data_IF_557863712085
#
_entry.id   IF_557863712085
#
_cell.length_a   1.000
_cell.length_b   1.000
_cell.length_c   1.000
_cell.angle_alpha   90.00
_cell.angle_beta   90.00
_cell.angle_gamma   90.00
#
_symmetry.space_group_name_H-M   'P 1'
#
loop_
_entity.id
_entity.type
_entity.pdbx_description
1 polymer ?
#
# COMPACT_ATOMS: atom_id res chain seq x y z
N UNK A 1 -21.13 -18.40 -13.56
CA UNK A 1 -20.81 -19.16 -12.24
C UNK A 1 -20.19 -18.15 -11.46
N UNK A 2 -19.13 -17.43 -11.66
CA UNK A 2 -18.00 -16.62 -11.40
C UNK A 2 -18.53 -15.23 -10.34
N UNK A 3 -19.12 -14.69 -11.27
CA UNK A 3 -20.13 -13.17 -11.03
C UNK A 3 -21.14 -13.82 -9.49
N UNK A 4 -21.83 -15.35 -10.11
CA UNK A 4 -22.89 -15.53 -9.34
C UNK A 4 -22.29 -15.73 -7.37
N UNK A 5 -21.45 -16.62 -7.40
CA UNK A 5 -20.35 -17.11 -6.11
C UNK A 5 -20.15 -15.32 -5.84
N UNK A 6 -19.41 -14.86 -6.45
CA UNK A 6 -19.02 -13.07 -6.10
C UNK A 6 -19.92 -12.37 -5.48
N UNK A 7 -21.22 -12.03 -5.64
CA UNK A 7 -22.75 -11.51 -5.56
C UNK A 7 -22.90 -12.39 -4.14
N UNK A 8 -23.10 -13.72 -4.14
CA UNK A 8 -23.47 -14.68 -2.81
C UNK A 8 -22.37 -14.06 -1.61
N UNK A 9 -21.05 -14.25 -2.08
CA UNK A 9 -20.03 -13.76 -1.40
C UNK A 9 -20.20 -12.45 -0.59
N UNK A 10 -20.58 -11.58 -1.54
CA UNK A 10 -20.52 -10.06 -1.04
C UNK A 10 -22.35 -9.77 -0.44
N UNK A 11 -23.26 -10.52 -0.61
CA UNK A 11 -24.37 -10.40 0.52
C UNK A 11 -24.67 -10.79 1.77
N UNK A 12 -23.90 -12.07 1.54
CA UNK A 12 -23.74 -12.56 2.82
C UNK A 12 -22.75 -12.08 3.75
N UNK A 13 -21.54 -11.22 3.21
CA UNK A 13 -20.85 -10.44 3.91
C UNK A 13 -21.53 -9.04 4.39
N UNK A 14 -22.37 -9.10 3.39
CA UNK A 14 -22.76 -7.46 3.57
C UNK A 14 -23.97 -7.46 5.10
N UNK A 15 -24.88 -8.78 4.75
CA UNK A 15 -25.37 -9.34 5.91
C UNK A 15 -24.81 -9.36 7.33
N UNK A 16 -23.74 -10.04 7.85
CA UNK A 16 -22.51 -10.01 8.46
C UNK A 16 -21.89 -8.49 8.83
N UNK A 17 -21.68 -7.91 8.08
CA UNK A 17 -21.46 -6.37 8.45
C UNK A 17 -22.34 -5.88 9.18
N UNK A 18 -24.06 -6.04 9.18
CA UNK A 18 -24.91 -5.04 9.49
C UNK A 18 -24.71 -5.58 11.40
N UNK A 19 -24.28 -6.58 11.39
CA UNK A 19 -24.22 -7.19 12.83
C UNK A 19 -22.94 -7.29 13.72
N UNK A 20 -21.48 -6.76 12.68
CA UNK A 20 -20.34 -6.85 12.96
C UNK A 20 -19.27 -6.01 11.99
N UNK A 21 -19.33 -4.50 12.49
CA UNK A 21 -18.93 -3.71 11.20
C UNK A 21 -17.56 -3.97 10.89
N UNK A 22 -16.65 -4.61 11.35
CA UNK A 22 -15.35 -5.06 11.39
C UNK A 22 -15.44 -5.87 10.42
N UNK A 23 -16.32 -6.76 10.25
CA UNK A 23 -16.23 -8.00 9.22
C UNK A 23 -16.74 -7.24 7.68
N UNK A 24 -17.11 -6.07 7.99
CA UNK A 24 -17.17 -4.87 6.85
C UNK A 24 -16.34 -3.95 6.09
N UNK A 25 -15.04 -3.83 7.22
CA UNK A 25 -13.90 -3.34 6.77
C UNK A 25 -12.96 -4.29 5.90
N UNK A 26 -13.11 -5.39 6.68
CA UNK A 26 -12.18 -6.73 6.10
C UNK A 26 -13.02 -6.94 4.48
N UNK A 27 -14.20 -6.69 4.06
CA UNK A 27 -14.65 -7.10 2.75
C UNK A 27 -14.39 -5.94 1.96
N UNK A 28 -14.50 -4.51 2.30
CA UNK A 28 -13.96 -3.58 1.46
C UNK A 28 -12.55 -3.69 1.39
N UNK A 29 -11.47 -3.74 2.77
CA UNK A 29 -10.08 -4.18 2.19
C UNK A 29 -9.82 -5.30 1.32
N UNK A 30 -10.10 -6.09 1.34
CA UNK A 30 -10.61 -6.99 0.38
C UNK A 30 -11.04 -6.66 -1.09
N UNK A 31 -12.09 -6.14 -1.22
CA UNK A 31 -12.60 -5.24 -2.73
C UNK A 31 -11.75 -4.11 -3.05
N UNK A 32 -11.24 -3.87 -2.35
CA UNK A 32 -10.21 -2.39 -2.85
C UNK A 32 -8.48 -2.94 -3.26
N UNK A 33 -7.98 -4.29 -2.38
CA UNK A 33 -6.37 -4.55 -2.79
C UNK A 33 -6.64 -5.38 -4.00
N UNK A 34 -7.70 -6.68 -3.61
CA UNK A 34 -7.45 -7.76 -4.94
C UNK A 34 -8.73 -6.67 -5.92
N UNK A 35 -9.63 -6.15 -6.26
CA UNK A 35 -10.53 -5.75 -7.33
C UNK A 35 -11.34 -6.52 -7.72
N UNK A 36 -11.98 -7.69 -6.98
CA UNK A 36 -12.55 -8.96 -7.45
C UNK A 36 -13.61 -8.91 -8.59
N UNK A 37 -14.33 -7.61 -8.63
CA UNK A 37 -14.97 -7.43 -9.96
C UNK A 37 -14.32 -6.88 -11.02
N UNK A 38 -13.08 -6.58 -11.28
CA UNK A 38 -12.13 -6.74 -12.48
C UNK A 38 -11.91 -8.19 -13.43
N UNK A 39 -12.41 -9.18 -12.40
CA UNK A 39 -11.96 -10.70 -12.69
C UNK A 39 -13.38 -10.94 -12.60
N UNK A 40 -14.13 -10.63 -12.81
CA UNK A 40 -15.88 -10.93 -13.43
C UNK A 40 -16.55 -9.99 -14.54
N UNK A 41 -16.66 -10.26 -15.35
CA UNK A 41 -17.55 -9.24 -16.95
C UNK A 41 -17.88 -7.99 -16.61
N UNK A 42 -18.14 -7.45 -15.20
CA UNK A 42 -18.11 -6.22 -15.03
C UNK A 42 -19.55 -5.85 -14.34
N UNK A 43 -20.78 -6.77 -14.25
CA UNK A 43 -21.86 -6.44 -13.60
C UNK A 43 -21.88 -6.00 -11.89
N UNK A 44 -20.64 -5.92 -11.04
CA UNK A 44 -20.45 -5.28 -9.77
C UNK A 44 -19.67 -4.24 -10.27
N UNK A 45 -19.79 -3.62 -10.89
CA UNK A 45 -18.71 -1.78 -10.80
C UNK A 45 -19.31 -1.37 -9.55
N UNK A 46 -20.34 -1.07 -9.25
CA UNK A 46 -20.49 -0.09 -8.17
C UNK A 46 -20.67 -0.90 -6.11
N UNK A 47 -20.56 -2.05 -6.57
CA UNK A 47 -20.34 -2.99 -5.28
C UNK A 47 -19.55 -2.35 -3.78
N UNK A 48 -18.13 -1.61 -4.15
CA UNK A 48 -17.34 -0.83 -3.23
C UNK A 48 -17.64 0.18 -2.55
N UNK A 49 -18.75 1.16 -3.65
CA UNK A 49 -19.48 1.86 -3.06
C UNK A 49 -20.53 1.68 -1.72
N UNK A 50 -21.62 0.32 -2.40
CA UNK A 50 -22.60 -0.16 -1.22
C UNK A 50 -21.97 -0.86 -0.24
N UNK A 51 -20.41 -1.65 -0.50
CA UNK A 51 -19.81 -2.29 0.68
C UNK A 51 -19.71 -0.94 1.43
N UNK A 52 -18.83 0.28 1.54
CA UNK A 52 -18.05 1.44 1.86
C UNK A 52 -19.54 1.90 2.83
N UNK A 53 -20.50 2.21 2.07
CA UNK A 53 -21.68 3.01 2.70
C UNK A 53 -22.34 2.04 3.71
N UNK A 54 -22.52 0.53 3.30
CA UNK A 54 -22.84 -0.24 4.42
C UNK A 54 -21.94 -0.60 5.57
N UNK A 55 -20.91 -0.29 5.54
CA UNK A 55 -19.99 -0.23 6.43
C UNK A 55 -20.16 0.62 7.26
N UNK A 56 -20.17 1.97 6.94
CA UNK A 56 -20.50 3.33 7.72
C UNK A 56 -21.39 2.73 8.34
N UNK A 57 -22.18 2.83 7.80
CA UNK A 57 -23.95 2.81 8.15
C UNK A 57 -23.71 1.98 9.73
N UNK A 58 -23.54 0.67 9.44
CA UNK A 58 -23.03 -0.51 10.44
C UNK A 58 -22.47 0.03 11.52
N UNK A 59 -21.24 0.57 11.34
CA UNK A 59 -20.31 1.27 12.00
C UNK A 59 -21.16 2.17 12.81
N UNK A 60 -21.47 3.09 12.70
CA UNK A 60 -22.18 4.72 13.12
C UNK A 60 -23.58 3.92 13.72
N UNK A 61 -23.86 3.18 13.49
CA UNK A 61 -24.97 2.25 14.27
C UNK A 61 -24.97 1.29 15.39
N UNK A 62 -23.97 1.26 15.32
CA UNK A 62 -22.90 -0.54 16.28
C UNK A 62 -22.81 0.36 17.95
N UNK A 63 -23.09 -0.67 18.80
CA UNK A 63 -23.05 -0.58 20.10
C UNK A 63 -21.57 -0.49 20.25
N UNK A 64 -20.76 -0.94 19.85
CA UNK A 64 -19.38 -0.96 19.90
C UNK A 64 -18.15 0.20 19.00
N UNK A 65 -19.36 1.21 18.71
CA UNK A 65 -18.57 2.53 18.17
C UNK A 65 -18.06 2.85 18.93
N UNK A 66 -16.43 3.13 18.54
CA UNK A 66 -15.24 3.82 18.93
C UNK A 66 -14.48 4.71 17.95
N UNK A 67 -14.08 6.09 19.03
CA UNK A 67 -13.00 6.77 18.04
C UNK A 67 -12.21 6.35 17.77
N UNK A 68 -11.75 6.22 16.43
CA UNK A 68 -10.42 6.10 15.76
C UNK A 68 -9.16 6.70 16.91
N UNK A 69 -8.39 5.54 17.62
CA UNK A 69 -7.38 6.25 18.56
C UNK A 69 -6.67 7.79 17.99
N UNK A 70 -6.66 8.47 18.94
CA UNK A 70 -5.85 10.03 18.83
C UNK A 70 -4.79 9.76 18.10
N UNK A 71 -4.20 10.85 17.61
CA UNK A 71 -2.24 10.80 17.43
C UNK A 71 -2.07 11.44 16.12
N UNK A 72 -0.56 11.73 15.87
CA UNK A 72 -0.24 12.48 14.90
C UNK A 72 -0.87 11.97 13.46
N UNK A 73 -0.97 10.70 13.10
CA UNK A 73 -1.17 9.88 11.80
C UNK A 73 -2.82 10.30 11.95
N UNK A 74 -3.52 10.01 12.65
CA UNK A 74 -4.83 10.07 12.62
C UNK A 74 -4.96 11.64 11.72
N UNK A 75 -4.61 12.71 12.57
CA UNK A 75 -4.45 14.35 12.63
C UNK A 75 -4.07 14.45 10.89
N UNK A 76 -2.84 14.05 10.67
CA UNK A 76 -2.19 13.63 9.58
C UNK A 76 -2.80 13.30 8.66
N UNK A 77 -3.38 12.22 8.07
CA UNK A 77 -4.67 11.56 7.17
C UNK A 77 -5.89 12.27 7.25
N UNK A 78 -6.25 13.21 8.22
CA UNK A 78 -7.50 13.85 8.22
C UNK A 78 -6.72 15.31 8.02
N UNK A 79 -6.19 16.04 7.97
CA UNK A 79 -5.52 17.57 7.42
C UNK A 79 -5.01 16.94 5.78
N UNK A 80 -4.80 15.73 5.53
CA UNK A 80 -4.43 15.44 4.01
C UNK A 80 -5.81 15.20 3.15
N UNK A 81 -6.45 14.68 3.65
CA UNK A 81 -7.90 14.29 3.14
C UNK A 81 -8.98 16.24 3.10
N UNK A 82 -9.28 16.85 4.18
CA UNK A 82 -9.54 17.68 3.75
C UNK A 82 -8.60 18.86 3.03
N UNK A 83 -6.98 18.93 2.49
CA UNK A 83 -6.33 19.84 2.01
C UNK A 83 -6.78 18.45 0.58
N UNK A 84 -6.70 17.87 0.34
CA UNK A 84 -7.04 17.15 -1.41
C UNK A 84 -8.52 17.85 -1.44
N UNK A 85 -9.35 17.54 -0.71
CA UNK A 85 -10.67 17.82 -0.77
C UNK A 85 -10.87 20.07 -1.38
N UNK A 86 -10.18 20.40 -0.76
CA UNK A 86 -10.60 21.86 -0.96
C UNK A 86 -9.78 22.23 -2.23
N UNK A 87 -8.37 21.55 -2.64
CA UNK A 87 -7.24 21.46 -3.24
C UNK A 87 -8.18 20.99 -4.65
N UNK A 88 -9.23 20.14 -4.76
CA UNK A 88 -10.45 19.30 -6.00
C UNK A 88 -10.72 20.87 -6.62
N UNK A 89 -11.71 21.87 -5.65
CA UNK A 89 -12.51 22.56 -6.11
C UNK A 89 -11.66 23.54 -7.09
N UNK A 90 -10.14 23.81 -6.41
CA UNK A 90 -9.48 24.84 -7.07
C UNK A 90 -8.02 24.09 -8.52
N UNK A 91 -8.72 23.05 -8.55
CA UNK A 91 -8.17 22.03 -9.71
C UNK A 91 -8.32 22.71 -11.13
N UNK A 92 -7.51 22.41 -12.12
CA UNK A 92 -7.21 22.93 -13.45
C UNK A 92 -8.27 22.19 -14.12
N UNK A 93 -8.78 21.02 -14.01
CA UNK A 93 -9.75 20.69 -14.65
C UNK A 93 -10.54 19.77 -13.06
N UNK A 94 -11.62 20.62 -12.65
CA UNK A 94 -12.34 20.12 -11.55
C UNK A 94 -13.18 18.70 -11.42
N UNK A 95 -13.92 18.65 -12.81
CA UNK A 95 -14.83 17.22 -12.50
C UNK A 95 -13.99 16.79 -12.84
N UNK A 96 -12.60 16.31 -13.69
CA UNK A 96 -11.72 14.63 -13.99
C UNK A 96 -11.15 15.03 -12.56
N UNK A 97 -11.11 15.75 -11.63
CA UNK A 97 -10.07 16.02 -10.31
C UNK A 97 -11.59 15.40 -9.32
N UNK A 98 -12.57 15.56 -9.36
CA UNK A 98 -13.47 15.07 -8.46
C UNK A 98 -13.52 13.42 -8.55
N UNK A 99 -13.30 12.70 -10.02
CA UNK A 99 -13.75 11.17 -10.32
C UNK A 99 -12.08 10.52 -9.38
N UNK A 100 -10.89 11.04 -8.97
CA UNK A 100 -10.13 10.52 -8.43
C UNK A 100 -10.19 10.93 -7.45
N UNK A 101 -11.11 11.98 -6.84
CA UNK A 101 -10.63 12.52 -4.76
C UNK A 101 -11.87 11.22 -4.59
N UNK A 102 -13.13 10.99 -5.53
CA UNK A 102 -13.89 10.28 -5.04
C UNK A 102 -13.52 8.47 -4.64
N UNK A 103 -12.57 8.07 -5.28
CA UNK A 103 -11.55 7.17 -5.03
C UNK A 103 -10.82 7.31 -4.10
N UNK A 104 -9.80 8.48 -3.87
CA UNK A 104 -9.01 8.93 -2.91
C UNK A 104 -9.75 8.81 -1.29
N UNK A 105 -10.52 9.61 -1.26
CA UNK A 105 -11.19 9.81 0.24
C UNK A 105 -11.72 8.09 0.88
N UNK A 106 -12.18 7.55 -0.17
CA UNK A 106 -12.69 6.15 0.49
C UNK A 106 -11.43 5.81 1.00
N UNK A 107 -10.30 5.27 0.18
CA UNK A 107 -9.05 4.69 0.32
C UNK A 107 -8.53 5.64 2.26
N UNK A 108 -8.86 6.59 1.98
CA UNK A 108 -8.37 7.02 3.65
C UNK A 108 -9.91 6.63 4.62
N UNK A 109 -10.78 7.08 3.66
CA UNK A 109 -12.35 6.44 5.27
C UNK A 109 -11.78 4.86 5.78
N UNK A 110 -11.50 3.96 5.11
CA UNK A 110 -11.49 2.79 4.98
C UNK A 110 -10.33 2.57 5.93
N UNK A 111 -9.01 3.52 6.16
CA UNK A 111 -7.92 3.15 7.00
C UNK A 111 -8.48 3.84 8.25
N UNK A 112 -9.40 4.87 8.23
CA UNK A 112 -9.87 5.90 9.89
C UNK A 112 -10.83 4.75 10.38
N UNK A 113 -11.45 3.91 9.64
CA UNK A 113 -12.53 3.03 10.24
C UNK A 113 -11.97 1.48 10.40
N UNK A 114 -10.98 1.40 9.91
CA UNK A 114 -10.19 0.20 10.31
C UNK A 114 -9.60 0.45 11.48
N UNK A 115 -8.61 1.81 11.86
CA UNK A 115 -7.72 2.09 13.13
C UNK A 115 -9.53 2.43 14.29
N UNK A 116 -10.37 2.87 14.12
CA UNK A 116 -11.98 2.53 14.94
C UNK A 116 -12.15 1.20 14.99
N UNK A 117 -11.90 0.08 14.31
CA UNK A 117 -12.80 -1.19 14.68
C UNK A 117 -11.50 -2.38 14.60
N UNK A 118 -10.34 -1.67 14.70
CA UNK A 118 -9.32 -2.92 15.41
C UNK A 118 -9.03 -2.61 17.24
N UNK A 119 -9.58 -3.15 18.10
CA UNK A 119 -9.42 -3.28 19.12
C UNK A 119 -8.29 -4.66 19.44
N UNK A 120 -8.14 -5.56 18.66
CA UNK A 120 -7.29 -6.61 19.27
C UNK A 120 -6.37 -7.55 18.56
N UNK A 121 -5.30 -8.52 19.07
CA UNK A 121 -5.05 -8.78 18.02
C UNK A 121 -5.39 -9.83 17.04
N UNK A 122 -6.60 -10.29 17.50
CA UNK A 122 -7.49 -11.19 16.17
C UNK A 122 -7.89 -10.82 14.89
N UNK A 123 -8.01 -9.34 15.58
CA UNK A 123 -8.63 -8.25 14.13
C UNK A 123 -7.72 -8.06 13.78
N UNK A 124 -5.93 -7.63 14.29
CA UNK A 124 -4.99 -7.03 13.88
C UNK A 124 -4.85 -8.34 12.59
N UNK A 125 -4.62 -9.45 13.43
CA UNK A 125 -4.30 -10.10 12.41
C UNK A 125 -5.13 -10.87 11.23
N UNK A 126 -6.49 -10.47 11.50
CA UNK A 126 -7.62 -10.70 10.03
C UNK A 126 -7.25 -9.56 9.30
N UNK A 127 -6.95 -9.00 9.43
CA UNK A 127 -6.27 -7.61 8.45
C UNK A 127 -4.98 -7.94 7.78
N UNK A 128 -4.04 -8.22 8.61
CA UNK A 128 -2.88 -8.80 7.87
C UNK A 128 -3.33 -9.89 6.46
N UNK A 129 -3.96 -10.68 6.88
CA UNK A 129 -4.54 -11.84 6.43
C UNK A 129 -4.85 -11.62 5.34
N UNK A 130 -6.24 -10.76 5.27
CA UNK A 130 -6.59 -10.16 3.77
C UNK A 130 -5.72 -9.27 3.23
N UNK A 131 -5.22 -8.27 3.12
CA UNK A 131 -3.98 -8.04 3.02
C UNK A 131 -3.51 -9.23 1.91
N UNK A 132 -3.05 -10.07 3.00
CA UNK A 132 -1.70 -10.91 2.05
C UNK A 132 -2.58 -11.72 1.37
N UNK A 133 -3.44 -12.52 1.50
CA UNK A 133 -4.79 -13.21 0.60
C UNK A 133 -4.58 -12.53 -0.99
N UNK A 134 -5.46 -11.06 -0.75
CA UNK A 134 -5.49 -10.59 -1.78
C UNK A 134 -4.52 -9.95 -2.80
N UNK A 135 -3.66 -9.89 -2.44
CA UNK A 135 -2.03 -9.63 -3.09
C UNK A 135 -1.38 -10.99 -3.42
N UNK A 136 -1.34 -11.65 -2.62
CA UNK A 136 -1.14 -13.04 -3.27
C UNK A 136 -1.69 -13.74 -4.33
N UNK A 137 -2.96 -13.29 -4.17
CA UNK A 137 -3.90 -13.77 -5.74
C UNK A 137 -2.98 -13.65 -6.98
N UNK A 138 -2.50 -12.20 -6.96
CA UNK A 138 -1.97 -11.57 -8.00
C UNK A 138 -0.03 -12.36 -8.04
N UNK A 139 -0.08 -12.79 -6.76
CA UNK A 139 1.74 -12.71 -6.80
C UNK A 139 1.64 -14.71 -7.28
N UNK A 140 0.89 -15.36 -6.66
CA UNK A 140 0.58 -16.83 -7.48
C UNK A 140 0.11 -16.79 -8.68
N UNK A 141 -0.61 -16.27 -9.07
CA UNK A 141 -1.05 -16.32 -10.24
C UNK A 141 0.03 -15.78 -11.39
N UNK A 142 0.35 -14.45 -11.29
CA UNK A 142 1.44 -13.99 -11.89
C UNK A 142 2.89 -15.01 -12.05
N UNK A 143 3.68 -15.44 -10.67
CA UNK A 143 4.54 -16.43 -10.29
C UNK A 143 4.02 -17.73 -11.00
N UNK A 144 3.33 -18.20 -11.42
CA UNK A 144 3.61 -19.46 -12.36
C UNK A 144 3.02 -19.49 -13.67
N UNK A 145 2.15 -17.77 -13.60
CA UNK A 145 2.07 -17.59 -15.03
C UNK A 145 3.82 -17.20 -15.93
N UNK A 146 4.51 -16.33 -15.14
CA UNK A 146 6.44 -16.47 -15.93
C UNK A 146 6.96 -17.38 -15.22
N UNK A 147 6.48 -18.83 -14.78
CA UNK A 147 7.09 -20.02 -14.86
C UNK A 147 6.66 -21.20 -16.20
N UNK A 148 5.51 -20.70 -16.14
CA UNK A 148 4.79 -21.61 -17.69
C UNK A 148 5.10 -20.73 -18.89
N UNK A 149 5.23 -19.56 -19.32
CA UNK A 149 6.11 -18.87 -19.67
C UNK A 149 7.10 -18.35 -20.54
N UNK A 150 8.25 -18.75 -19.14
CA UNK A 150 9.60 -19.02 -19.61
C UNK A 150 9.58 -17.66 -19.21
N UNK A 151 8.95 -16.69 -18.70
CA UNK A 151 9.17 -15.21 -18.70
C UNK A 151 9.40 -14.18 -19.98
N UNK A 152 8.13 -14.39 -20.78
CA UNK A 152 8.50 -14.02 -22.38
C UNK A 152 6.96 -13.05 -22.07
N UNK A 153 5.87 -12.94 -21.02
CA UNK A 153 5.60 -12.27 -20.99
C UNK A 153 5.06 -11.25 -19.73
N UNK A 154 4.86 -9.32 -19.79
CA UNK A 154 4.79 -9.53 -18.46
C UNK A 154 3.54 -9.58 -17.55
N UNK A 155 4.21 -9.55 -15.85
CA UNK A 155 2.60 -9.65 -15.24
C UNK A 155 1.88 -8.27 -15.34
N UNK A 156 0.91 -8.22 -15.56
CA UNK A 156 0.44 -6.81 -15.87
C UNK A 156 -1.15 -6.93 -14.36
N UNK A 157 -1.46 -5.85 -13.98
CA UNK A 157 -2.76 -6.24 -12.93
C UNK A 157 -3.64 -5.68 -13.39
N UNK A 158 -5.07 -5.90 -12.67
CA UNK A 158 -6.27 -5.38 -13.65
C UNK A 158 -6.55 -4.94 -13.74
N UNK A 159 -7.02 -4.14 -15.10
CA UNK A 159 -7.67 -3.32 -15.31
C UNK A 159 -8.18 -1.99 -15.14
N UNK A 160 -8.42 -0.95 -14.92
CA UNK A 160 -8.99 0.11 -14.67
C UNK A 160 -8.66 0.00 -12.88
N UNK A 161 -7.56 -0.25 -12.85
CA UNK A 161 -7.57 0.05 -10.95
C UNK A 161 -5.41 0.48 -10.89
N UNK A 162 -5.70 0.92 -9.74
CA UNK A 162 -4.59 1.47 -9.16
C UNK A 162 -3.31 0.42 -9.29
N UNK A 163 -2.92 -0.51 -9.51
CA UNK A 163 -1.92 -1.82 -9.31
C UNK A 163 -2.21 -2.45 -11.05
N UNK A 164 -2.91 -1.62 -11.89
CA UNK A 164 -2.88 -2.34 -13.19
C UNK A 164 -1.84 -2.59 -14.26
N UNK A 165 -0.23 -1.84 -14.18
CA UNK A 165 0.04 -1.05 -14.67
C UNK A 165 1.12 -2.31 -13.81
N UNK A 166 2.37 -2.69 -14.55
CA UNK A 166 3.31 -3.75 -13.89
C UNK A 166 4.24 -3.18 -12.97
N UNK A 167 4.27 -1.67 -12.70
CA UNK A 167 5.25 -1.39 -11.90
C UNK A 167 4.39 -0.90 -10.60
N UNK A 168 3.34 -0.47 -11.01
CA UNK A 168 2.37 -0.59 -9.51
C UNK A 168 1.88 -1.79 -8.89
N UNK A 169 1.48 -2.56 -9.60
CA UNK A 169 1.30 -4.50 -9.40
C UNK A 169 2.71 -4.15 -8.28
N UNK A 170 3.51 -4.56 -8.98
CA UNK A 170 4.87 -5.02 -8.31
C UNK A 170 5.43 -4.49 -6.78
N UNK A 171 5.32 -3.32 -6.73
CA UNK A 171 5.22 -2.88 -5.65
C UNK A 171 4.43 -3.25 -4.42
N UNK A 172 2.98 -3.37 -5.33
CA UNK A 172 2.17 -3.75 -4.05
C UNK A 172 2.33 -5.26 -3.35
N UNK A 173 3.17 -6.43 -4.96
CA UNK A 173 3.11 -7.28 -4.34
C UNK A 173 4.25 -6.85 -3.19
N UNK A 174 5.29 -6.63 -3.72
CA UNK A 174 6.62 -6.03 -2.66
C UNK A 174 6.30 -5.70 -1.23
N UNK A 175 5.28 -4.78 -0.86
CA UNK A 175 4.90 -4.54 0.27
C UNK A 175 4.43 -5.48 1.07
N UNK A 176 3.64 -6.27 0.08
CA UNK A 176 3.12 -7.40 1.04
C UNK A 176 3.81 -8.74 1.62
N UNK A 177 5.33 -8.64 1.02
CA UNK A 177 5.98 -9.85 1.48
C UNK A 177 6.92 -10.02 2.49
N UNK A 178 7.03 -8.77 3.45
CA UNK A 178 7.13 -8.62 5.18
C UNK A 178 6.01 -8.85 5.58
N UNK A 179 4.60 -8.59 5.30
CA UNK A 179 3.81 -8.85 5.95
C UNK A 179 3.38 -10.52 6.14
N UNK A 180 3.85 -10.80 4.97
CA UNK A 180 3.28 -12.73 4.62
C UNK A 180 4.35 -13.26 5.66
N UNK A 181 5.65 -13.01 5.70
CA UNK A 181 6.81 -13.35 6.27
C UNK A 181 6.60 -13.46 7.46
N UNK A 182 5.72 -12.27 8.38
CA UNK A 182 5.40 -12.07 9.77
C UNK A 182 4.41 -13.45 10.02
N UNK A 183 3.34 -13.43 8.86
CA UNK A 183 2.15 -14.17 9.41
C UNK A 183 2.53 -15.63 9.46
N UNK A 184 3.87 -16.02 8.40
CA UNK A 184 4.58 -17.12 8.53
C UNK A 184 5.41 -17.98 9.41
N UNK A 185 5.88 -16.50 10.39
CA UNK A 185 6.50 -16.47 11.51
C UNK A 185 5.68 -16.73 12.77
N UNK A 186 4.34 -16.02 12.72
CA UNK A 186 3.13 -16.50 13.49
C UNK A 186 2.41 -17.78 13.93
N UNK A 187 2.63 -18.18 12.69
CA UNK A 187 1.35 -19.71 12.21
C UNK A 187 2.42 -21.02 12.80
N UNK A 188 1.19 -21.40 13.58
CA UNK A 188 1.72 -22.48 14.32
C UNK A 188 2.00 -23.84 13.18
N UNK A 189 0.73 -23.63 12.33
CA UNK A 189 0.51 -25.07 11.71
C UNK A 189 1.60 -24.54 10.53
N UNK A 190 2.58 -26.14 10.28
CA UNK A 190 3.50 -26.25 9.12
C UNK A 190 2.60 -26.31 7.31
N UNK A 191 1.66 -26.47 7.78
CA UNK A 191 1.05 -26.59 5.93
C UNK A 191 0.84 -24.57 5.61
N UNK A 192 0.26 -24.29 6.90
CA UNK A 192 -0.20 -22.74 6.79
C UNK A 192 1.38 -22.06 6.45
N UNK A 193 2.48 -22.58 7.18
CA UNK A 193 3.33 -21.79 6.83
C UNK A 193 4.58 -22.31 5.64
N UNK A 194 3.93 -23.25 5.04
CA UNK A 194 4.47 -24.09 3.79
C UNK A 194 4.28 -22.79 2.87
N UNK A 195 2.62 -23.24 3.10
CA UNK A 195 1.75 -22.46 2.03
C UNK A 195 2.41 -20.95 1.48
N UNK A 196 2.55 -20.20 2.68
CA UNK A 196 3.25 -18.68 2.88
C UNK A 196 4.28 -19.13 2.20
N UNK A 197 5.23 -19.51 2.88
CA UNK A 197 6.77 -19.72 1.90
C UNK A 197 6.43 -19.71 0.38
N UNK A 198 5.60 -20.90 -0.38
CA UNK A 198 5.62 -20.75 -1.39
C UNK A 198 4.98 -19.59 -2.11
N UNK A 199 3.62 -19.29 -1.51
CA UNK A 199 3.33 -18.13 -2.12
C UNK A 199 4.05 -16.49 -1.80
N UNK A 200 5.23 -16.41 -0.90
CA UNK A 200 6.48 -15.56 -0.79
C UNK A 200 7.49 -16.05 -2.52
N UNK A 201 7.79 -17.14 -2.03
CA UNK A 201 8.42 -17.44 -3.56
C UNK A 201 7.76 -16.97 -4.86
N UNK A 202 6.61 -17.79 -5.35
CA UNK A 202 5.53 -17.40 -6.28
C UNK A 202 5.56 -15.72 -6.38
N UNK A 203 5.50 -15.06 -5.55
CA UNK A 203 5.36 -13.78 -5.68
C UNK A 203 6.87 -13.30 -5.84
N UNK A 204 7.90 -13.33 -5.47
CA UNK A 204 9.04 -12.61 -5.95
C UNK A 204 9.22 -13.08 -7.32
N UNK A 205 9.08 -14.58 -7.95
CA UNK A 205 9.09 -14.68 -9.40
C UNK A 205 8.13 -14.18 -10.08
N UNK A 206 7.05 -13.52 -9.78
CA UNK A 206 6.26 -12.66 -9.91
C UNK A 206 6.46 -11.48 -10.40
N UNK A 207 7.23 -11.01 -9.64
CA UNK A 207 7.55 -9.57 -9.11
C UNK A 207 8.97 -9.21 -10.03
N UNK A 208 9.48 -10.26 -10.50
CA UNK A 208 10.42 -10.38 -11.80
C UNK A 208 10.07 -10.57 -12.96
N UNK A 209 8.90 -11.29 -12.96
CA UNK A 209 8.38 -11.59 -14.00
C UNK A 209 7.47 -9.89 -14.93
N UNK A 210 7.51 -8.91 -13.53
CA UNK A 210 6.59 -7.73 -14.17
C UNK A 210 7.83 -7.03 -14.96
N UNK A 211 9.10 -6.79 -14.82
CA UNK A 211 10.18 -6.57 -15.57
C UNK A 211 10.24 -5.04 -15.53
N UNK A 212 9.50 -4.85 -13.84
CA UNK A 212 9.81 -3.15 -13.27
C UNK A 212 11.09 -2.92 -12.67
N UNK A 213 11.91 -2.39 -13.36
CA UNK A 213 13.05 -1.51 -12.93
C UNK A 213 12.95 -0.73 -11.30
N UNK A 214 12.07 0.06 -11.16
CA UNK A 214 11.41 0.36 -9.52
C UNK A 214 11.41 -0.60 -8.48
N UNK A 215 10.23 -2.20 -9.51
CA UNK A 215 10.01 -2.56 -8.35
C UNK A 215 11.31 -3.99 -7.82
N UNK A 216 12.83 -4.19 -8.53
CA UNK A 216 13.92 -4.84 -8.62
C UNK A 216 14.73 -3.66 -7.53
N UNK A 217 15.06 -2.63 -7.52
CA UNK A 217 15.28 -1.62 -6.50
C UNK A 217 14.40 -1.93 -4.97
N UNK A 218 13.36 -1.95 -4.87
CA UNK A 218 12.60 -2.28 -3.95
C UNK A 218 12.71 -3.57 -3.39
N UNK A 219 13.12 -5.17 -4.39
CA UNK A 219 13.16 -6.01 -4.41
C UNK A 219 14.83 -6.07 -3.36
N UNK A 220 15.82 -5.71 -4.22
CA UNK A 220 17.15 -5.11 -3.18
C UNK A 220 17.15 -4.14 -1.97
N UNK A 221 16.59 -3.64 -1.71
CA UNK A 221 15.70 -2.61 -0.52
C UNK A 221 15.32 -3.90 0.90
N UNK A 222 14.39 -4.58 0.44
CA UNK A 222 14.00 -5.92 1.06
C UNK A 222 15.20 -7.14 1.49
N UNK A 223 15.68 -7.54 0.51
CA UNK A 223 17.21 -8.11 0.41
C UNK A 223 18.13 -7.86 1.75
N UNK A 224 18.10 -6.48 1.35
CA UNK A 224 19.64 -5.90 2.15
C UNK A 224 18.77 -5.36 3.54
N UNK A 225 17.20 -4.98 3.56
CA UNK A 225 16.53 -5.45 5.29
C UNK A 225 16.43 -6.62 6.05
N UNK A 226 16.78 -7.41 5.09
CA UNK A 226 16.50 -9.23 5.42
C UNK A 226 18.12 -9.51 6.20
N UNK A 227 18.88 -9.29 5.26
CA UNK A 227 20.39 -9.70 5.30
C UNK A 227 20.87 -8.77 6.78
N UNK A 228 20.30 -7.40 6.87
CA UNK A 228 21.00 -6.79 8.30
C UNK A 228 20.35 -7.47 9.86
N UNK A 229 19.04 -8.34 9.29
CA UNK A 229 18.56 -8.62 10.09
C UNK A 229 18.86 -10.40 10.69
N UNK A 230 20.31 -11.13 9.71
CA UNK A 230 20.32 -12.66 9.91
C UNK A 230 21.40 -12.24 10.34
N UNK A 231 21.69 -13.37 11.37
CA UNK A 231 22.75 -13.46 12.18
C UNK A 231 24.05 -14.55 11.34
N UNK A 232 23.57 -15.19 10.22
CA UNK A 232 24.15 -15.99 9.15
C UNK A 232 24.13 -15.62 7.85
N UNK A 233 24.48 -14.69 7.61
CA UNK A 233 24.63 -13.11 6.35
C UNK A 233 25.07 -13.82 5.42
N UNK A 234 26.33 -13.94 5.66
CA UNK A 234 27.37 -15.27 4.42
C UNK A 234 26.17 -16.01 3.69
N UNK A 235 25.92 -17.34 4.70
CA UNK A 235 24.48 -18.36 3.98
C UNK A 235 23.72 -17.55 3.14
N UNK A 236 23.06 -16.70 3.46
CA UNK A 236 21.91 -16.70 2.64
C UNK A 236 22.36 -15.64 1.27
N UNK A 237 23.65 -15.11 1.46
CA UNK A 237 24.32 -14.26 0.59
C UNK A 237 24.51 -15.34 -0.73
N UNK A 238 25.29 -16.42 -0.34
CA UNK A 238 25.66 -17.76 -1.00
C UNK A 238 24.39 -18.38 -1.54
N UNK A 239 23.69 -18.29 -1.14
CA UNK A 239 21.98 -18.98 -1.22
C UNK A 239 21.55 -18.19 -2.10
N UNK A 240 21.68 -16.66 -2.04
CA UNK A 240 20.82 -15.86 -2.97
C UNK A 240 21.51 -15.83 -4.42
N UNK A 241 22.58 -16.02 -4.14
CA UNK A 241 23.50 -16.08 -5.51
C UNK A 241 23.60 -17.02 -6.30
N UNK A 242 23.45 -18.25 -5.54
CA UNK A 242 23.08 -19.86 -6.36
C UNK A 242 21.63 -19.52 -7.15
N UNK A 243 20.67 -18.70 -6.19
CA UNK A 243 19.54 -19.36 -6.51
C UNK A 243 19.13 -17.81 -7.82
N UNK A 244 19.66 -16.70 -7.75
CA UNK A 244 19.92 -15.93 -8.78
C UNK A 244 20.94 -16.41 -10.08
N UNK A 245 22.06 -17.28 -10.43
CA UNK A 245 22.31 -18.20 -10.63
C UNK A 245 21.75 -19.11 -11.66
N UNK A 246 21.50 -19.88 -10.83
CA UNK A 246 20.36 -20.97 -11.28
C UNK A 246 19.00 -20.68 -12.06
N UNK A 247 18.81 -19.08 -11.35
CA UNK A 247 17.31 -18.28 -12.47
C UNK A 247 18.11 -17.95 -13.88
N UNK A 248 19.25 -17.24 -13.75
CA UNK A 248 19.54 -16.81 -14.76
C UNK A 248 20.36 -17.53 -15.74
N UNK A 249 20.58 -19.17 -15.38
CA UNK A 249 20.99 -20.28 -16.45
C UNK A 249 19.34 -20.89 -17.04
N UNK A 250 18.35 -20.52 -16.45
CA UNK A 250 16.91 -21.00 -17.22
C UNK A 250 16.26 -19.62 -17.72
N UNK A 251 16.88 -18.65 -17.67
CA UNK A 251 16.21 -17.56 -18.47
C UNK A 251 16.51 -17.88 -19.86
N UNK A 252 15.78 -17.73 -20.97
CA UNK A 252 16.08 -17.73 -22.12
C UNK A 252 16.62 -16.66 -22.86
N UNK A 253 17.69 -17.31 -23.61
CA UNK A 253 18.88 -16.35 -24.45
C UNK A 253 18.07 -15.22 -24.86
N UNK A 254 16.97 -14.99 -25.40
CA UNK A 254 16.14 -13.95 -25.66
C UNK A 254 15.79 -12.87 -24.20
N UNK A 255 15.89 -13.24 -23.33
CA UNK A 255 16.07 -12.17 -21.98
C UNK A 255 17.02 -11.45 -21.92
N UNK A 256 18.35 -12.45 -21.96
CA UNK A 256 19.33 -11.56 -22.01
C UNK A 256 20.20 -10.82 -23.31
N UNK A 257 19.61 -11.21 -24.39
CA UNK A 257 19.64 -10.34 -25.91
C UNK A 257 18.31 -9.23 -25.86
N UNK A 258 17.27 -9.06 -25.06
CA UNK A 258 16.56 -7.88 -24.66
C UNK A 258 17.07 -7.19 -23.85
N UNK A 259 18.04 -7.42 -23.04
CA UNK A 259 18.47 -7.11 -21.67
C UNK A 259 19.81 -6.34 -22.54
N UNK A 260 20.87 -6.76 -23.44
CA UNK A 260 21.80 -6.78 -23.94
C UNK A 260 21.35 -5.92 -25.18
N UNK A 261 20.22 -5.40 -26.10
CA UNK A 261 20.07 -5.03 -27.13
C UNK A 261 19.03 -3.69 -26.61
N UNK A 262 18.55 -3.96 -25.19
CA UNK A 262 18.28 -2.71 -24.38
C UNK A 262 19.10 -1.98 -24.07
N UNK A 263 20.63 -1.80 -24.35
CA UNK A 263 21.76 -1.13 -24.31
C UNK A 263 21.85 -0.58 -25.41
N UNK A 264 21.51 -0.94 -26.92
CA UNK A 264 21.99 -0.27 -28.09
C UNK A 264 20.58 0.36 -28.45
N UNK A 265 19.24 0.14 -28.60
CA UNK A 265 17.98 0.74 -28.83
C UNK A 265 17.53 1.06 -28.08
N UNK A 266 18.05 0.68 -25.86
CA UNK A 266 17.46 1.47 -25.11
C UNK A 266 18.28 3.21 -24.90
N UNK A 267 19.15 3.16 -24.93
CA UNK A 267 19.69 4.26 -25.14
C UNK A 267 18.98 5.53 -25.47
N UNK A 268 18.24 5.53 -26.75
CA UNK A 268 17.04 6.32 -27.19
C UNK A 268 16.14 6.46 -26.61
N UNK A 269 15.90 4.92 -26.34
CA UNK A 269 14.23 4.45 -25.30
C UNK A 269 14.79 5.01 -23.66
N UNK A 270 15.37 4.74 -23.51
CA UNK A 270 15.89 5.16 -22.11
C UNK A 270 16.20 6.39 -21.48
N UNK A 271 16.69 7.14 -22.94
CA UNK A 271 16.84 8.72 -22.54
C UNK A 271 15.61 9.21 -22.96
N UNK A 272 14.65 8.87 -23.70
CA UNK A 272 13.24 9.34 -23.65
C UNK A 272 12.61 9.26 -22.28
N UNK A 273 12.47 7.82 -22.21
CA UNK A 273 11.97 7.44 -20.63
C UNK A 273 12.24 8.09 -19.67
N UNK A 274 13.83 8.24 -19.47
CA UNK A 274 14.23 9.41 -18.71
C UNK A 274 13.82 10.45 -18.60
N UNK A 275 14.59 11.11 -19.55
CA UNK A 275 14.01 12.51 -20.41
C UNK A 275 11.79 12.66 -19.56
N UNK A 276 11.40 12.08 -20.53
CA UNK A 276 9.71 12.52 -19.94
C UNK A 276 9.41 12.33 -18.58
N UNK A 277 10.21 11.43 -17.73
CA UNK A 277 9.96 11.69 -16.16
C UNK A 277 10.38 12.78 -15.53
N UNK A 278 11.29 13.21 -16.14
CA UNK A 278 12.17 15.15 -15.63
C UNK A 278 11.65 16.16 -16.21
N UNK A 279 11.18 15.76 -18.22
CA UNK A 279 10.07 16.89 -18.29
C UNK A 279 8.62 16.64 -16.97
N UNK A 280 7.77 15.77 -16.85
CA UNK A 280 6.54 15.45 -16.23
C UNK A 280 6.97 15.79 -14.42
N UNK A 281 8.20 15.53 -14.14
CA UNK A 281 8.84 16.33 -12.59
C UNK A 281 8.85 17.83 -12.97
N UNK A 282 9.30 18.37 -13.82
CA UNK A 282 9.43 19.80 -14.34
C UNK A 282 7.65 20.61 -14.65
N UNK A 283 6.84 19.86 -15.40
CA UNK A 283 5.42 20.14 -15.12
C UNK A 283 4.63 20.24 -13.71
N UNK A 284 5.06 18.92 -12.70
CA UNK A 284 4.82 18.92 -11.62
C UNK A 284 5.10 19.93 -10.90
N UNK A 285 6.21 20.61 -10.55
CA UNK A 285 6.86 21.43 -10.28
C UNK A 285 6.18 23.05 -10.79
N UNK A 286 6.22 23.06 -11.64
CA UNK A 286 5.78 24.42 -12.10
C UNK A 286 3.79 24.35 -11.95
N UNK A 287 3.43 23.40 -12.18
CA UNK A 287 1.88 23.38 -11.62
C UNK A 287 1.88 23.31 -10.11
N UNK A 288 2.61 23.45 -9.24
CA UNK A 288 2.43 23.47 -7.96
C UNK A 288 3.26 25.29 -7.54
N UNK A 289 3.68 25.73 -8.45
CA UNK A 289 4.19 26.74 -8.12
C UNK A 289 3.05 27.82 -8.70
N UNK A 290 2.47 27.83 -9.73
CA UNK A 290 2.09 28.65 -11.24
C UNK A 290 0.33 28.53 -10.18
N UNK A 291 0.23 27.41 -9.77
CA UNK A 291 -1.39 26.88 -8.91
C UNK A 291 -1.16 27.09 -7.36
N UNK A 292 -0.13 27.47 -6.76
CA UNK A 292 0.02 27.66 -4.96
C UNK A 292 -1.24 28.35 -4.78
N UNK A 293 -1.97 28.02 -3.54
CA UNK A 293 -0.91 26.52 -2.63
C UNK A 293 -1.54 25.19 -3.22
N UNK A 294 -3.10 25.33 -3.68
CA UNK A 294 -3.71 23.58 -4.09
C UNK A 294 -2.50 22.98 -4.90
N UNK A 295 -1.98 23.30 -6.51
CA UNK A 295 -1.41 22.82 -7.07
C UNK A 295 -2.80 22.24 -8.24
N UNK A 296 -2.35 21.51 -9.49
CA UNK A 296 -3.06 21.55 -10.37
C UNK A 296 -5.00 20.68 -10.03
N UNK A 297 -4.85 19.85 -9.00
CA UNK A 297 -5.94 19.36 -8.55
C UNK A 297 -5.14 17.58 -8.97
N UNK A 298 -6.38 16.47 -8.67
CA UNK A 298 -5.80 15.27 -8.94
C UNK A 298 -5.68 14.90 -10.50
N UNK A 299 -4.79 13.97 -10.80
CA UNK A 299 -4.53 13.81 -12.69
C UNK A 299 -4.22 15.36 -13.61
N UNK A 300 -4.23 16.36 -12.85
CA UNK A 300 -4.17 17.52 -12.95
C UNK A 300 -3.40 17.92 -14.26
N UNK A 301 -1.99 17.69 -14.05
CA UNK A 301 -0.68 17.56 -14.44
C UNK A 301 -0.20 16.47 -15.35
N UNK A 302 -1.12 15.92 -15.79
CA UNK A 302 -1.34 14.79 -16.82
C UNK A 302 -1.79 15.55 -17.89
N UNK A 303 -2.83 16.13 -17.78
CA UNK A 303 -3.85 16.33 -18.54
C UNK A 303 -3.20 17.57 -19.76
N UNK A 304 -3.41 17.04 -20.77
CA UNK A 304 -2.86 17.18 -22.18
C UNK A 304 -2.57 19.26 -22.11
N UNK A 305 -3.92 19.45 -21.90
CA UNK A 305 -3.29 21.26 -22.15
C UNK A 305 -2.60 21.93 -21.13
N UNK A 306 -2.86 21.44 -19.77
CA UNK A 306 -2.08 21.68 -19.17
C UNK A 306 -0.25 21.32 -19.05
N UNK A 307 -0.26 19.76 -19.41
CA UNK A 307 1.03 19.27 -19.78
C UNK A 307 1.49 20.62 -21.08
N UNK A 308 1.05 20.66 -21.77
CA UNK A 308 1.58 21.45 -23.25
C UNK A 308 1.51 22.93 -23.11
N UNK A 309 0.94 23.19 -22.41
CA UNK A 309 1.49 24.89 -21.98
C UNK A 309 2.45 24.73 -21.62
N UNK A 310 2.92 23.87 -20.57
CA UNK A 310 4.35 24.19 -20.33
C UNK A 310 5.75 23.36 -21.12
N UNK A 311 4.93 21.89 -21.91
CA UNK A 311 6.19 21.44 -22.73
C UNK A 311 5.65 21.33 -24.08
N UNK A 312 4.95 22.50 -24.92
CA UNK A 312 4.46 21.91 -26.10
C UNK A 312 4.55 21.17 -27.34
N UNK A 313 5.94 20.35 -27.47
CA UNK A 313 6.25 19.78 -28.43
C UNK A 313 6.42 18.27 -27.20
N UNK A 314 6.01 17.75 -25.94
CA UNK A 314 6.45 16.79 -25.61
C UNK A 314 5.27 16.22 -25.61
N UNK A 315 5.29 14.55 -25.32
CA UNK A 315 4.39 13.94 -24.99
C UNK A 315 4.10 13.93 -23.69
N UNK A 316 2.58 14.17 -23.43
CA UNK A 316 2.42 14.02 -21.84
C UNK A 316 2.60 12.70 -20.93
N UNK A 317 3.07 12.92 -20.13
CA UNK A 317 3.19 11.61 -18.89
C UNK A 317 2.72 11.90 -17.70
N UNK A 318 2.90 10.88 -16.94
CA UNK A 318 2.68 10.44 -14.89
C UNK A 318 3.62 11.07 -14.80
N UNK A 319 4.08 11.43 -13.46
CA UNK A 319 5.22 11.94 -13.15
C UNK A 319 6.04 10.47 -12.86
N UNK A 320 5.44 9.78 -12.76
CA UNK A 320 6.16 8.21 -12.27
C UNK A 320 7.23 8.69 -10.72
N UNK A 321 6.25 8.97 -9.84
CA UNK A 321 7.15 9.34 -8.59
C UNK A 321 5.82 9.91 -7.85
N UNK A 322 5.81 9.37 -6.31
CA UNK A 322 4.93 9.39 -5.55
C UNK A 322 4.73 11.13 -5.28
N UNK A 323 6.02 11.41 -5.01
CA UNK A 323 6.32 12.33 -4.46
C UNK A 323 6.23 13.88 -5.53
N UNK A 324 6.21 13.50 -6.94
CA UNK A 324 6.06 14.32 -7.71
C UNK A 324 4.74 14.68 -7.80
N UNK A 325 3.94 13.40 -8.06
CA UNK A 325 2.86 13.22 -8.38
C UNK A 325 1.33 14.33 -7.45
N UNK A 326 2.00 13.96 -5.83
CA UNK A 326 1.85 14.70 -5.01
C UNK A 326 2.27 16.64 -5.23
N UNK A 327 3.17 16.45 -5.21
CA UNK A 327 3.48 18.21 -5.36
C UNK A 327 2.82 18.67 -7.15
N UNK A 328 2.71 18.28 -7.92
CA UNK A 328 2.15 18.74 -8.91
C UNK A 328 0.33 18.46 -8.66
N UNK A 329 -0.06 17.47 -7.89
CA UNK A 329 -1.50 17.46 -7.81
C UNK A 329 -1.95 18.39 -6.65
N UNK A 330 -1.30 18.32 -5.44
CA UNK A 330 -1.65 19.37 -4.43
C UNK A 330 -1.08 20.22 -3.66
N UNK A 331 0.35 20.61 -4.75
CA UNK A 331 1.10 21.47 -4.02
C UNK A 331 2.51 21.55 -3.00
N UNK A 332 2.79 22.36 -2.78
CA UNK A 332 3.88 22.42 -1.93
C UNK A 332 3.39 21.79 -0.61
N UNK A 333 2.16 22.59 0.00
CA UNK A 333 1.54 22.17 0.97
C UNK A 333 1.17 20.69 1.32
N UNK A 334 0.70 20.35 0.20
CA UNK A 334 -0.04 18.91 0.00
C UNK A 334 0.96 18.41 -0.04
N UNK A 335 2.35 18.20 -0.55
CA UNK A 335 3.37 17.28 -0.31
C UNK A 335 4.01 17.28 1.36
N UNK A 336 4.32 18.88 1.80
CA UNK A 336 4.70 18.72 3.13
C UNK A 336 3.69 18.31 4.54
N UNK A 337 2.75 18.04 3.80
CA UNK A 337 1.56 17.13 4.77
C UNK A 337 2.02 15.59 4.34
N UNK A 338 1.76 15.44 3.21
CA UNK A 338 2.19 14.24 2.72
C UNK A 338 3.77 13.22 3.50
N UNK A 339 4.47 14.22 3.30
CA UNK A 339 5.90 14.07 3.69
C UNK A 339 6.41 14.10 5.41
N UNK A 340 5.61 14.54 5.96
CA UNK A 340 4.95 14.72 7.42
C UNK A 340 4.23 13.68 7.79
N UNK A 341 3.28 12.68 6.96
CA UNK A 341 2.56 11.61 7.49
C UNK A 341 3.60 10.72 7.67
N UNK A 342 3.95 10.59 6.31
CA UNK A 342 5.05 9.52 6.34
C UNK A 342 6.23 9.07 7.27
N UNK A 343 6.88 10.63 7.53
CA UNK A 343 8.23 10.60 8.89
C UNK A 343 7.14 10.25 9.67
N UNK A 344 6.09 10.67 10.39
CA UNK A 344 5.60 10.38 11.71
C UNK A 344 5.13 8.77 11.60
N UNK A 345 4.58 8.13 10.24
CA UNK A 345 4.69 7.10 10.45
C UNK A 345 6.39 5.48 11.06
N UNK A 346 7.11 6.68 9.88
CA UNK A 346 8.06 5.94 10.60
C UNK A 346 8.70 5.75 12.03
N UNK A 347 8.15 6.97 12.66
CA UNK A 347 8.76 7.58 13.86
C UNK A 347 7.38 6.66 14.73
N UNK A 348 6.05 6.63 14.77
CA UNK A 348 5.19 5.94 14.95
C UNK A 348 5.94 4.24 15.52
N UNK A 349 5.95 3.69 14.13
CA UNK A 349 6.46 2.37 14.20
C UNK A 349 7.90 1.48 14.98
N UNK A 350 8.11 3.00 14.88
CA UNK A 350 9.83 2.69 15.32
C UNK A 350 9.46 2.75 17.60
N UNK A 351 8.38 3.44 17.71
CA UNK A 351 8.08 3.58 19.11
C UNK A 351 7.28 2.42 19.60
N UNK A 352 6.68 2.24 18.78
CA UNK A 352 5.42 0.48 18.73
C UNK A 352 6.80 -0.60 18.95
N UNK A 353 7.52 -0.62 18.02
CA UNK A 353 8.65 -1.83 17.77
C UNK A 353 9.82 -1.74 19.37
N UNK A 354 9.97 -0.41 19.51
CA UNK A 354 10.43 -0.15 21.32
C UNK A 354 9.61 -0.54 22.46
N UNK A 355 8.49 -0.34 22.01
CA UNK A 355 7.59 -0.32 23.52
C UNK A 355 7.28 -1.73 23.20
N UNK A 356 6.93 -2.28 22.16
CA UNK A 356 6.50 -3.68 22.47
C UNK A 356 7.86 -4.90 22.44
N UNK A 357 9.12 -4.46 22.56
CA UNK A 357 9.99 -5.53 22.89
C UNK A 357 10.13 -5.02 24.32
N UNK A 358 9.64 -4.80 24.92
CA UNK A 358 10.12 -4.45 26.51
C UNK A 358 9.25 -5.52 27.40
N UNK A 359 7.84 -5.81 26.88
CA UNK A 359 6.88 -6.71 27.11
C UNK A 359 6.91 -7.90 26.25
N UNK A 360 6.91 -8.97 27.02
CA UNK A 360 7.64 -10.59 26.10
C UNK A 360 6.05 -10.80 25.51
N UNK A 361 4.90 -10.95 26.47
CA UNK A 361 3.77 -11.55 25.61
C UNK A 361 3.34 -10.42 24.77
N UNK A 362 3.87 -9.08 24.20
CA UNK A 362 3.86 -8.08 22.91
C UNK A 362 4.75 -8.12 21.97
N UNK A 363 5.57 -9.62 22.00
CA UNK A 363 6.59 -9.53 21.11
C UNK A 363 5.70 -9.56 19.50
N UNK A 364 4.81 -10.06 18.93
CA UNK A 364 3.74 -10.25 18.21
C UNK A 364 4.13 -9.16 17.60
N UNK A 365 3.86 -7.53 18.12
CA UNK A 365 3.35 -6.50 17.66
C UNK A 365 4.68 -5.89 17.27
N UNK A 366 6.08 -6.45 18.09
CA UNK A 366 7.19 -6.01 17.65
C UNK A 366 7.31 -6.41 16.46
N UNK A 367 7.66 -7.55 15.95
CA UNK A 367 7.36 -8.63 14.95
C UNK A 367 6.26 -8.10 13.98
N UNK A 368 5.26 -7.52 13.87
CA UNK A 368 4.91 -6.77 13.09
C UNK A 368 4.77 -5.53 12.32
N UNK A 369 5.56 -4.68 13.56
CA UNK A 369 5.99 -3.30 13.39
C UNK A 369 7.28 -3.60 12.54
N UNK A 370 8.12 -4.19 12.58
CA UNK A 370 9.26 -4.11 11.82
C UNK A 370 8.87 -4.71 10.10
N UNK A 371 7.46 -5.58 9.94
CA UNK A 371 7.03 -5.93 8.88
C UNK A 371 6.16 -4.43 8.13
N UNK A 372 5.46 -3.73 8.77
CA UNK A 372 5.20 -3.02 8.59
C UNK A 372 5.96 -1.59 8.10
N UNK A 373 7.27 -1.86 8.98
CA UNK A 373 8.62 -0.54 8.34
C UNK A 373 8.91 -1.06 7.62
N UNK A 374 9.16 -2.45 6.89
CA UNK A 374 9.77 -2.97 5.50
C UNK A 374 9.35 -2.21 4.30
N UNK A 375 7.54 -2.76 4.86
CA UNK A 375 6.81 -2.20 3.89
C UNK A 375 6.61 -0.72 3.48
N UNK A 376 6.78 0.20 4.40
CA UNK A 376 6.76 1.09 4.09
C UNK A 376 7.94 1.65 3.42
N UNK A 377 9.25 1.33 3.61
CA UNK A 377 10.46 1.57 3.33
C UNK A 377 10.59 1.25 1.69
N UNK A 378 9.99 0.07 1.52
CA UNK A 378 9.37 -0.61 -0.58
C UNK A 378 8.68 0.31 -0.64
N UNK A 379 7.67 0.84 -0.24
CA UNK A 379 6.89 2.68 -0.46
C UNK A 379 7.25 3.55 -0.92
N UNK A 380 8.05 3.91 -0.16
CA UNK A 380 8.48 4.89 -0.58
C UNK A 380 9.66 4.84 -1.38
N UNK A 381 10.82 3.90 -1.43
CA UNK A 381 11.97 3.64 -2.38
C UNK A 381 11.37 3.46 -3.35
N UNK A 382 10.59 2.46 -3.90
CA UNK A 382 9.90 1.94 -5.57
C UNK A 382 9.27 3.40 -5.65
N UNK A 383 8.16 3.62 -4.60
CA UNK A 383 7.29 4.94 -4.86
C UNK A 383 8.10 6.27 -5.36
N UNK A 384 9.19 6.53 -4.97
CA UNK A 384 9.97 7.36 -6.02
C UNK A 384 9.97 7.21 -7.89
N UNK A 385 9.80 6.08 -8.33
CA UNK A 385 9.85 5.65 -9.18
C UNK A 385 8.32 5.17 -10.02
N UNK A 386 7.76 5.96 -9.42
CA UNK A 386 6.31 5.41 -9.98
C UNK A 386 4.77 6.47 -9.38
N UNK A 387 3.94 6.31 -9.62
CA UNK A 387 2.56 6.89 -9.33
C UNK A 387 2.15 6.17 -8.67
N UNK A 388 1.79 6.40 -6.84
CA UNK A 388 1.02 5.18 -6.45
C UNK A 388 0.95 5.59 -5.12
N UNK A 389 0.89 7.37 -5.16
CA UNK A 389 0.62 7.82 -3.72
C UNK A 389 -0.68 7.98 -2.98
N UNK A 390 -1.64 7.35 -3.41
CA UNK A 390 -2.83 7.35 -2.77
C UNK A 390 -2.71 5.79 -2.58
N UNK A 391 -2.37 4.58 -2.53
CA UNK A 391 -2.45 2.97 -2.64
C UNK A 391 -2.99 2.91 -0.99
N UNK A 392 -4.07 1.91 -1.34
CA UNK A 392 -4.95 1.65 -0.13
C UNK A 392 -3.79 0.95 0.81
N UNK A 393 -2.98 -0.48 0.45
CA UNK A 393 -2.25 -0.99 1.35
C UNK A 393 -1.41 0.34 2.14
N UNK A 394 -0.86 1.40 1.56
CA UNK A 394 0.05 2.23 1.99
C UNK A 394 -0.94 2.81 3.33
N UNK A 395 -2.10 3.16 2.97
CA UNK A 395 -3.08 3.73 4.13
C UNK A 395 -3.34 2.48 5.20
N UNK A 396 -3.83 1.85 4.85
CA UNK A 396 -3.93 0.54 5.78
C UNK A 396 -2.78 0.67 6.89
N UNK A 397 -1.52 0.51 5.83
CA UNK A 397 -0.32 -0.12 7.30
C UNK A 397 0.05 1.26 7.71
N UNK A 398 -0.06 2.57 7.58
CA UNK A 398 -0.16 3.26 8.51
C UNK A 398 -0.99 3.73 9.59
N UNK A 399 -2.89 3.38 9.04
CA UNK A 399 -3.58 3.69 9.98
C UNK A 399 -3.61 2.26 11.52
N UNK A 400 -2.93 1.18 10.65
CA UNK A 400 -3.06 0.70 11.98
C UNK A 400 -2.16 0.68 12.93
N UNK A 401 -1.01 1.06 12.81
CA UNK A 401 -0.34 1.57 13.65
C UNK A 401 -0.62 2.22 14.87
N UNK A 402 -1.90 3.01 14.76
CA UNK A 402 -3.07 4.08 15.63
C UNK A 402 -3.36 2.54 16.80
N UNK A 403 -4.17 1.47 16.55
CA UNK A 403 -4.63 0.41 17.20
C UNK A 403 -3.65 0.00 17.69
N UNK A 404 -1.83 -0.31 17.13
CA UNK A 404 -1.31 -1.08 17.86
C UNK A 404 -0.37 -0.62 19.29
N UNK A 405 -0.58 1.20 18.62
CA UNK A 405 0.07 1.55 20.04
C UNK A 405 -1.00 1.90 20.84
N UNK A 406 -1.72 1.83 20.94
CA UNK A 406 -2.67 1.88 22.00
C UNK A 406 -2.63 0.63 22.65
N UNK A 407 -2.35 -0.93 22.19
CA UNK A 407 -2.04 -2.40 22.55
C UNK A 407 -0.82 -1.83 23.60
N UNK A 408 0.53 -1.18 23.10
CA UNK A 408 1.42 -1.20 23.81
C UNK A 408 1.93 0.24 24.53
N UNK A 409 1.21 1.22 24.14
CA UNK A 409 1.93 2.33 25.22
C UNK A 409 1.77 1.87 26.62
N UNK A 410 2.69 2.41 27.34
CA UNK A 410 2.72 2.31 28.76
C UNK A 410 1.32 2.75 29.97
N UNK A 411 0.24 2.02 30.30
CA UNK A 411 -0.79 2.76 30.52
C UNK A 411 -0.24 3.97 31.52
N UNK A 412 -0.95 4.64 31.42
CA UNK A 412 -0.26 6.07 33.11
C UNK A 412 -0.56 5.48 34.17
N UNK A 413 -0.12 5.07 35.25
CA UNK A 413 -0.13 4.80 36.11
C UNK A 413 -1.16 5.96 36.90
N UNK A 414 -2.64 5.76 37.27
CA UNK A 414 -2.75 7.07 38.24
C UNK A 414 -1.86 7.47 39.60
N UNK A 415 -1.35 8.34 39.53
CA UNK A 415 -0.35 8.86 40.65
C UNK A 415 -1.60 8.18 42.48
N UNK A 416 -0.65 8.04 42.83
CA UNK A 416 -1.22 7.02 44.11
C UNK A 416 -2.18 7.77 45.11
N UNK A 417 -1.67 9.24 45.01
CA UNK A 417 -2.73 10.38 45.80
C UNK A 417 -4.25 10.57 45.42
N UNK A 418 -4.80 9.56 44.35
CA UNK A 418 -6.24 9.88 43.71
C UNK A 418 -6.80 8.77 44.31
N UNK A 419 -6.06 7.94 45.12
CA UNK A 419 -5.94 6.60 45.87
C UNK A 419 -6.68 6.46 47.50
N UNK A 420 -6.28 7.50 47.61
CA UNK A 420 -6.80 8.01 49.27
C UNK A 420 -8.23 8.26 49.47
N UNK A 421 -8.92 7.48 50.25
CA UNK A 421 -10.10 6.86 50.24
C UNK A 421 -10.43 8.72 51.04
N UNK A 422 -11.30 9.68 50.68
CA UNK A 422 -12.31 10.68 51.90
C UNK A 422 -12.76 10.06 52.73
N UNK A 423 -12.98 9.77 53.72
CA UNK A 423 -14.31 9.00 54.56
C UNK A 423 -13.12 8.63 55.94
N UNK A 424 -12.25 9.18 56.58
CA UNK A 424 -12.23 8.71 57.80
C UNK A 424 -11.79 9.93 58.80
N UNK A 425 -12.92 10.68 59.07
CA UNK A 425 -12.70 11.80 60.01
C UNK A 425 -14.26 11.14 60.49
N UNK A 426 -13.99 10.83 62.04
CA UNK A 426 -15.06 9.95 62.99
C UNK A 426 -15.63 10.53 63.27
#
# INVERSE_FOLDING_TARGET
LREILLVIAILAGLGMTLRWPFVGVLIWEWFTLQNPHRETYGFVGSANMVIALVTLVAWAMSKERKAPPNGFILWGVIIFIVWTTIGTFFAYDPEWSFGYWDRTWKTFALGILLAATVTNRVRVQAVIWVAVISLFYYGVKGGLFTIVTGGHNHVLGPSGTMINDNNQLAVAMLMTLPLANYLRGQSLDKWVRLGLLSGIILTVIAVIGTYSRGALIGLATLGFLGLLRMKRRLTYIAVASVLIAFTAHFMPAQYFDRMSTMNSVASVQEDQSFHGRIVAWKVAFNAAKDRFPFGAGFYGPQLAPLFHSYFPNEKNHAAHSIYFQVLGEHGFIGLGIYLLLIAASFFRVSRIIRAARRVGEQRWVAELGVALQASLIVFCVSGAALSLAYYDLFVIDICLMLPLWEMVRPKRTQPAWRAVPIGATG
#
